data_IF_023317558312
#
_entry.id   IF_023317558312
#
_cell.length_a   1.000
_cell.length_b   1.000
_cell.length_c   1.000
_cell.angle_alpha   90.00
_cell.angle_beta   90.00
_cell.angle_gamma   90.00
#
_symmetry.space_group_name_H-M   'P 1'
#
loop_
_entity.id
_entity.type
_entity.pdbx_description
1 polymer ?
#
# COMPACT_ATOMS: atom_id res chain seq x y z
N UNK A 1 10.47 4.39 24.82
CA UNK A 1 9.14 4.98 25.30
C UNK A 1 8.23 3.21 25.74
N UNK A 2 8.00 2.74 26.46
CA UNK A 2 8.17 1.46 27.06
C UNK A 2 6.74 0.77 27.07
N UNK A 3 7.22 -0.49 26.49
CA UNK A 3 5.21 -1.08 26.59
C UNK A 3 4.82 -1.64 27.40
N UNK A 4 5.06 -1.04 28.37
CA UNK A 4 4.50 -0.59 29.81
C UNK A 4 3.94 0.72 29.96
N UNK A 5 3.94 1.33 29.36
CA UNK A 5 3.64 2.71 29.38
C UNK A 5 2.75 2.99 28.29
N UNK A 6 2.62 2.17 27.09
CA UNK A 6 2.05 1.78 26.40
C UNK A 6 0.69 0.94 26.82
N UNK A 7 0.38 0.26 27.46
CA UNK A 7 -0.25 -0.88 28.36
C UNK A 7 -1.01 0.23 29.53
N UNK A 8 -0.31 0.68 30.39
CA UNK A 8 -1.06 1.83 31.42
C UNK A 8 -2.15 2.70 30.82
N UNK A 9 -1.63 3.90 29.78
CA UNK A 9 -2.23 4.57 28.72
C UNK A 9 -3.62 4.06 28.12
N UNK A 10 -3.16 2.32 27.60
CA UNK A 10 -4.41 1.98 27.25
C UNK A 10 -5.61 1.88 28.19
N UNK A 11 -5.68 1.03 29.42
CA UNK A 11 -5.90 1.02 30.31
C UNK A 11 -6.94 2.13 31.04
N UNK A 12 -6.14 3.03 31.03
CA UNK A 12 -6.54 4.54 31.66
C UNK A 12 -7.84 5.08 30.54
N UNK A 13 -7.68 4.87 28.97
CA UNK A 13 -8.26 5.15 28.21
C UNK A 13 -9.91 4.42 28.23
N UNK A 14 -9.89 3.22 28.79
CA UNK A 14 -10.49 2.26 28.51
C UNK A 14 -11.63 2.81 30.16
N UNK A 15 -10.57 2.95 30.93
CA UNK A 15 -11.98 3.30 32.38
C UNK A 15 -12.74 4.42 31.80
N UNK A 16 -11.93 5.28 31.39
CA UNK A 16 -12.69 6.91 31.04
C UNK A 16 -13.68 6.92 30.08
N UNK A 17 -13.88 5.67 28.90
CA UNK A 17 -14.42 4.79 28.09
C UNK A 17 -15.68 4.90 29.30
N UNK A 18 -15.95 3.83 30.04
CA UNK A 18 -16.91 3.43 30.86
C UNK A 18 -17.13 4.61 31.60
N UNK A 19 -16.44 5.21 32.56
CA UNK A 19 -17.12 6.45 33.12
C UNK A 19 -18.14 7.66 31.99
N UNK A 20 -17.62 7.90 30.82
CA UNK A 20 -18.28 8.28 30.44
C UNK A 20 -19.25 7.65 29.78
N UNK A 21 -19.75 6.76 29.16
CA UNK A 21 -20.46 5.80 28.77
C UNK A 21 -21.68 5.62 30.04
N UNK A 22 -21.53 5.81 31.46
CA UNK A 22 -22.34 5.87 32.60
C UNK A 22 -22.64 6.99 32.51
N UNK A 23 -22.63 8.17 32.44
CA UNK A 23 -22.71 9.69 32.51
C UNK A 23 -23.47 9.46 31.67
N UNK A 24 -23.37 9.23 30.00
CA UNK A 24 -24.56 9.31 29.67
C UNK A 24 -26.37 8.54 29.17
N UNK A 25 -26.15 7.11 30.21
CA UNK A 25 -27.47 6.56 31.00
C UNK A 25 -28.71 7.28 31.84
N UNK A 26 -28.27 8.85 31.59
CA UNK A 26 -28.97 9.11 32.23
C UNK A 26 -30.29 10.21 31.98
N UNK A 27 -30.27 10.38 30.23
CA UNK A 27 -30.91 11.03 29.36
C UNK A 27 -30.95 11.10 28.07
N UNK A 28 -30.16 10.72 27.02
CA UNK A 28 -30.28 11.00 25.60
C UNK A 28 -29.59 9.62 25.01
N UNK A 29 -30.60 8.26 25.25
CA UNK A 29 -30.97 7.05 24.51
C UNK A 29 -30.82 7.40 23.11
N UNK A 30 -29.56 6.96 21.98
CA UNK A 30 -30.19 7.11 20.62
C UNK A 30 -29.28 8.13 19.65
N UNK A 31 -28.30 9.08 20.00
CA UNK A 31 -27.74 9.93 19.62
C UNK A 31 -26.65 9.60 18.80
N UNK A 32 -25.99 8.53 19.61
CA UNK A 32 -24.36 7.82 19.34
C UNK A 32 -24.95 7.11 17.86
N UNK A 33 -26.06 6.13 17.89
CA UNK A 33 -26.43 5.61 16.51
C UNK A 33 -26.64 6.71 15.43
N UNK A 34 -27.42 7.51 15.47
CA UNK A 34 -27.10 8.36 14.80
C UNK A 34 -25.92 8.96 14.12
N UNK A 35 -24.60 9.09 15.11
CA UNK A 35 -23.32 9.90 14.84
C UNK A 35 -22.74 8.71 13.90
N UNK A 36 -22.98 7.13 13.69
CA UNK A 36 -22.41 6.00 13.43
C UNK A 36 -22.95 5.78 12.10
N UNK A 37 -23.74 6.78 11.78
CA UNK A 37 -24.30 6.38 10.28
C UNK A 37 -26.03 5.40 10.08
N UNK A 38 -26.46 5.02 11.24
CA UNK A 38 -27.62 4.12 11.23
C UNK A 38 -28.20 4.71 11.57
N UNK A 39 -29.09 5.74 10.93
CA UNK A 39 -29.82 6.92 10.95
C UNK A 39 -31.53 6.03 10.95
N UNK A 40 -32.02 4.36 10.91
CA UNK A 40 -32.81 4.55 10.78
C UNK A 40 -33.16 3.37 12.19
N UNK A 41 -32.06 2.94 12.45
CA UNK A 41 -31.99 2.37 13.78
C UNK A 41 -31.76 3.08 14.84
N UNK A 42 -31.50 4.65 14.64
CA UNK A 42 -30.71 6.09 15.73
C UNK A 42 -32.52 6.73 15.72
N UNK A 43 -33.25 6.79 14.90
CA UNK A 43 -34.65 7.16 14.76
C UNK A 43 -36.02 6.12 15.76
N UNK A 44 -35.52 5.16 15.78
CA UNK A 44 -36.52 3.58 16.05
C UNK A 44 -36.03 3.91 17.14
N UNK A 45 -35.13 4.26 17.81
CA UNK A 45 -34.66 4.30 19.25
C UNK A 45 -34.77 5.82 20.00
N UNK A 46 -35.17 6.96 19.51
CA UNK A 46 -35.21 8.39 19.63
C UNK A 46 -37.03 7.84 19.50
N UNK A 47 -37.41 7.61 19.34
CA UNK A 47 -38.93 6.83 19.22
C UNK A 47 -39.43 6.35 20.21
N UNK A 48 -39.01 5.43 20.52
CA UNK A 48 -38.78 4.41 22.00
C UNK A 48 -38.72 4.95 23.12
N UNK A 49 -38.03 6.10 23.44
CA UNK A 49 -37.12 6.67 24.70
C UNK A 49 -36.05 5.70 25.06
N UNK A 50 -35.43 4.75 24.40
CA UNK A 50 -34.28 4.18 24.85
C UNK A 50 -34.92 3.14 25.73
N UNK A 51 -36.40 2.47 25.57
CA UNK A 51 -36.72 1.69 26.59
C UNK A 51 -36.29 1.10 27.78
N UNK A 52 -35.98 2.27 28.71
CA UNK A 52 -35.96 1.68 30.37
C UNK A 52 -34.06 1.08 29.96
N UNK A 53 -32.94 1.43 29.53
CA UNK A 53 -31.78 1.16 29.57
C UNK A 53 -31.51 -0.42 29.36
N UNK A 54 -32.73 -1.17 28.67
CA UNK A 54 -32.63 -2.65 28.05
C UNK A 54 -32.04 -2.32 26.67
N UNK A 55 -32.13 -1.31 26.02
CA UNK A 55 -31.61 -0.95 24.97
C UNK A 55 -30.16 -0.79 24.98
N UNK A 56 -29.47 -0.32 26.07
CA UNK A 56 -28.20 0.29 26.61
C UNK A 56 -27.41 -1.33 26.63
N UNK A 57 -28.03 -2.05 27.42
CA UNK A 57 -27.48 -3.78 27.22
C UNK A 57 -27.54 -4.20 26.31
N UNK A 58 -28.19 -3.92 25.25
CA UNK A 58 -28.37 -4.93 23.59
C UNK A 58 -27.16 -3.90 23.01
N UNK A 59 -27.23 -2.47 22.95
CA UNK A 59 -25.91 -2.07 22.49
C UNK A 59 -24.43 -2.05 23.04
N UNK A 60 -24.21 -2.73 24.33
CA UNK A 60 -23.28 -3.46 24.73
C UNK A 60 -22.74 -4.48 24.30
N UNK A 61 -24.06 -6.03 23.89
CA UNK A 61 -23.72 -6.77 23.08
C UNK A 61 -24.00 -6.35 21.48
N UNK A 62 -23.90 -5.57 20.72
CA UNK A 62 -23.62 -5.01 19.73
C UNK A 62 -22.63 -4.57 19.43
N UNK A 63 -21.60 -3.63 20.25
CA UNK A 63 -20.96 -2.76 20.47
C UNK A 63 -19.46 -3.54 19.90
N UNK A 64 -18.92 -4.79 19.98
CA UNK A 64 -17.82 -5.85 19.71
C UNK A 64 -18.25 -6.28 17.95
N UNK A 65 -19.71 -6.08 17.69
CA UNK A 65 -19.87 -6.24 16.24
C UNK A 65 -19.49 -5.10 15.45
N UNK A 66 -19.96 -4.32 15.82
CA UNK A 66 -19.64 -2.63 15.44
C UNK A 66 -18.15 -2.01 15.21
N UNK A 67 -17.37 -2.85 16.53
CA UNK A 67 -15.94 -2.52 16.60
C UNK A 67 -15.41 -3.47 15.20
N UNK A 68 -16.09 -4.81 15.86
CA UNK A 68 -14.98 -5.48 14.40
C UNK A 68 -15.57 -5.18 12.85
N UNK A 69 -16.64 -4.64 12.49
CA UNK A 69 -16.87 -4.07 11.49
C UNK A 69 -15.64 -2.90 10.83
N UNK A 70 -15.90 -2.18 12.03
CA UNK A 70 -15.04 -0.88 11.84
C UNK A 70 -13.60 -1.23 11.94
N UNK A 71 -13.19 -2.46 12.54
CA UNK A 71 -11.49 -2.52 12.40
C UNK A 71 -11.54 -3.64 11.07
N UNK A 72 -12.78 -4.09 10.52
CA UNK A 72 -12.55 -4.79 8.88
C UNK A 72 -12.58 -3.85 8.03
N UNK A 73 -13.46 -2.73 7.97
CA UNK A 73 -13.24 -1.53 7.23
C UNK A 73 -11.93 -0.77 7.25
N UNK A 74 -11.07 -0.53 8.49
CA UNK A 74 -10.39 -0.17 8.56
C UNK A 74 -9.22 -0.69 7.56
N UNK A 75 -9.01 -1.88 8.45
CA UNK A 75 -8.45 -3.21 7.37
C UNK A 75 -8.63 -3.48 5.72
N UNK A 76 -9.64 -3.25 5.68
CA UNK A 76 -10.14 -3.37 4.24
C UNK A 76 -9.25 -2.02 3.38
N UNK A 77 -9.32 -0.48 4.11
CA UNK A 77 -8.79 0.52 3.66
C UNK A 77 -7.19 0.50 3.55
N UNK A 78 -6.76 -0.33 4.60
CA UNK A 78 -5.78 -0.29 4.94
C UNK A 78 -4.70 -1.81 3.57
N UNK A 79 -5.65 -2.28 3.22
CA UNK A 79 -5.36 -3.52 2.39
C UNK A 79 -4.93 -4.42 2.90
N UNK A 80 -5.75 -4.76 4.14
CA UNK A 80 -5.33 -6.01 4.84
C UNK A 80 -6.76 -7.22 5.17
N UNK A 81 -6.50 -8.16 5.04
CA UNK A 81 -7.30 -9.59 5.27
C UNK A 81 -8.04 -9.23 6.81
N UNK A 82 -9.44 -9.67 7.02
CA UNK A 82 -9.73 -9.97 8.09
C UNK A 82 -8.79 -10.87 8.96
N UNK A 83 -7.90 -11.65 8.65
CA UNK A 83 -6.91 -12.41 9.13
C UNK A 83 -6.06 -11.60 9.20
N UNK A 84 -5.72 -10.83 9.47
CA UNK A 84 -4.53 -9.36 9.53
C UNK A 84 -3.36 -9.81 8.82
N UNK A 85 -3.68 -10.39 7.24
CA UNK A 85 -2.81 -10.58 6.18
C UNK A 85 -3.08 -10.04 5.05
N UNK A 86 -1.90 -9.01 4.98
CA UNK A 86 -2.11 -8.24 3.65
C UNK A 86 -2.31 -8.14 2.36
N UNK A 87 -3.80 -8.31 2.19
CA UNK A 87 -4.51 -8.67 0.61
C UNK A 87 -4.00 -8.26 -0.44
N UNK A 88 -3.26 -6.84 -0.36
CA UNK A 88 -2.11 -6.93 -0.95
C UNK A 88 -0.65 -7.91 -1.25
N UNK A 89 -1.05 -8.83 -1.17
CA UNK A 89 -0.42 -9.73 -2.01
C UNK A 89 -0.22 -9.79 -3.44
N UNK A 90 0.76 -8.75 -4.00
CA UNK A 90 0.80 -8.71 -5.50
C UNK A 90 1.16 -9.54 -5.98
N UNK A 91 -0.39 -10.01 -7.10
CA UNK A 91 -0.63 -10.03 -8.35
C UNK A 91 -0.33 -9.06 -9.31
N UNK A 92 0.58 -9.00 -9.65
CA UNK A 92 0.84 -8.03 -10.86
C UNK A 92 0.96 -6.15 -10.37
N UNK A 93 1.80 -5.43 -10.66
CA UNK A 93 2.82 -5.72 -11.95
C UNK A 93 4.38 -4.87 -10.85
N UNK A 94 5.57 -5.32 -11.42
CA UNK A 94 6.48 -4.67 -11.65
C UNK A 94 6.60 -3.34 -10.65
N UNK A 95 6.68 -3.31 -9.15
CA UNK A 95 7.79 -2.55 -8.69
C UNK A 95 9.26 -3.11 -10.09
N UNK A 96 9.14 -2.52 -10.90
CA UNK A 96 10.04 -1.78 -11.51
C UNK A 96 10.52 -0.79 -10.90
N UNK A 97 11.44 -0.88 -9.86
CA UNK A 97 12.45 -0.26 -9.34
C UNK A 97 12.59 0.55 -10.37
N UNK A 98 11.96 2.17 -10.58
CA UNK A 98 12.12 3.03 -11.36
C UNK A 98 13.35 3.19 -10.44
N UNK A 99 14.50 2.90 -11.19
CA UNK A 99 16.19 2.75 -11.04
C UNK A 99 15.36 4.74 -11.66
N UNK A 100 15.31 5.92 -11.19
CA UNK A 100 15.46 7.19 -11.73
C UNK A 100 16.20 7.07 -13.33
N UNK A 101 15.63 7.30 -14.16
CA UNK A 101 15.81 7.15 -15.47
C UNK A 101 17.66 7.43 -15.57
N UNK A 102 18.22 8.62 -15.14
CA UNK A 102 19.70 9.01 -15.01
C UNK A 102 20.35 7.64 -14.13
N UNK A 103 19.91 6.89 -13.01
CA UNK A 103 20.64 5.86 -12.48
C UNK A 103 20.47 4.16 -13.38
N UNK A 104 19.22 4.86 -14.49
CA UNK A 104 19.06 3.17 -15.24
C UNK A 104 20.37 3.47 -16.42
N UNK A 105 20.60 4.87 -16.97
CA UNK A 105 21.43 5.25 -17.94
C UNK A 105 23.14 4.94 -17.16
N UNK A 106 23.27 5.18 -15.96
CA UNK A 106 24.16 4.32 -15.13
C UNK A 106 24.89 3.27 -15.00
N UNK A 107 23.83 2.52 -15.04
CA UNK A 107 24.12 1.07 -15.03
C UNK A 107 23.98 0.29 -16.49
N UNK A 108 23.84 0.91 -17.63
CA UNK A 108 23.61 0.83 -18.77
C UNK A 108 24.78 1.07 -19.28
N UNK A 109 25.73 1.96 -18.85
CA UNK A 109 26.96 2.55 -19.08
C UNK A 109 28.13 1.84 -18.61
N UNK A 110 27.69 1.27 -17.16
CA UNK A 110 28.55 0.44 -16.54
C UNK A 110 28.75 -0.66 -17.17
N UNK A 111 27.29 -1.34 -17.31
CA UNK A 111 27.25 -2.35 -18.53
C UNK A 111 28.02 -2.54 -19.63
N UNK A 112 27.74 -1.37 -20.07
CA UNK A 112 28.68 -1.33 -21.49
C UNK A 112 30.44 -0.82 -21.52
N UNK A 113 30.35 -0.40 -20.77
CA UNK A 113 32.04 -0.38 -20.44
C UNK A 113 32.64 -1.77 -20.12
N UNK A 114 31.76 -2.18 -19.46
CA UNK A 114 32.75 -4.03 -18.94
C UNK A 114 32.57 -4.70 -20.30
N UNK A 115 32.50 -4.09 -21.89
CA UNK A 115 32.25 -4.91 -22.75
C UNK A 115 32.28 -3.70 -24.02
N UNK A 116 33.60 -3.38 -23.78
CA UNK A 116 34.15 -2.44 -24.88
C UNK A 116 33.63 -1.94 -25.13
N UNK A 117 32.44 -0.77 -24.89
CA UNK A 117 31.59 -0.22 -25.00
C UNK A 117 30.19 -0.12 -25.71
N UNK A 118 30.34 -1.75 -25.99
CA UNK A 118 28.67 -2.12 -26.21
C UNK A 118 27.97 -2.85 -25.14
N UNK A 119 26.88 -3.17 -25.59
CA UNK A 119 25.80 -3.58 -24.72
C UNK A 119 24.63 -4.47 -25.40
N UNK A 120 24.62 -5.67 -24.80
CA UNK A 120 23.17 -6.49 -25.78
C UNK A 120 22.11 -6.67 -24.58
N UNK A 121 21.13 -6.72 -25.28
CA UNK A 121 19.51 -6.97 -24.19
C UNK A 121 19.93 -7.73 -23.08
N UNK A 122 20.35 -8.30 -23.31
CA UNK A 122 20.61 -9.84 -21.61
C UNK A 122 21.60 -8.99 -21.01
N UNK A 123 22.31 -8.66 -21.30
CA UNK A 123 23.44 -7.72 -20.34
C UNK A 123 23.09 -6.70 -19.60
N UNK A 124 21.77 -6.03 -20.51
CA UNK A 124 21.55 -4.56 -19.97
C UNK A 124 20.64 -5.32 -18.85
N UNK A 125 19.84 -6.54 -19.30
CA UNK A 125 18.46 -6.91 -18.38
C UNK A 125 19.26 -7.57 -16.89
N UNK A 126 20.14 -8.20 -17.19
CA UNK A 126 21.38 -8.88 -16.27
C UNK A 126 21.43 -7.56 -15.33
N UNK A 127 22.47 -6.74 -15.97
CA UNK A 127 22.93 -5.23 -15.08
C UNK A 127 21.79 -4.72 -14.03
N UNK A 128 20.49 -4.09 -14.85
CA UNK A 128 19.87 -3.46 -14.24
C UNK A 128 18.39 -4.15 -13.25
N UNK A 129 18.56 -5.47 -13.93
CA UNK A 129 17.02 -6.58 -13.18
C UNK A 129 16.11 -5.86 -13.93
N UNK A 130 15.95 -5.07 -14.69
CA UNK A 130 14.49 -5.08 -15.23
C UNK A 130 14.35 -6.03 -16.54
N UNK A 131 12.58 -5.85 -16.75
CA UNK A 131 12.43 -6.94 -17.97
C UNK A 131 12.99 -6.64 -19.76
N UNK A 132 13.04 -7.19 -20.34
CA UNK A 132 13.41 -7.25 -21.66
C UNK A 132 12.83 -6.22 -22.85
N UNK A 133 11.44 -6.08 -22.32
CA UNK A 133 10.32 -4.89 -22.74
C UNK A 133 10.93 -3.66 -22.51
N UNK A 134 11.27 -3.67 -21.02
CA UNK A 134 11.77 -2.07 -20.47
C UNK A 134 13.21 -1.54 -20.85
N UNK A 135 13.64 -2.38 -20.88
CA UNK A 135 15.36 -2.62 -22.02
C UNK A 135 15.32 -2.09 -23.40
N UNK A 136 14.55 -2.66 -23.58
CA UNK A 136 14.27 -2.87 -24.98
C UNK A 136 13.55 -1.44 -25.75
N UNK A 137 12.71 -0.72 -24.64
CA UNK A 137 12.18 0.56 -25.29
C UNK A 137 13.09 1.81 -24.38
N UNK A 138 14.06 1.49 -24.07
CA UNK A 138 14.66 2.59 -23.23
C UNK A 138 15.83 2.34 -24.27
N UNK A 139 16.62 1.56 -24.56
CA UNK A 139 17.34 1.24 -26.23
C UNK A 139 16.81 2.13 -27.27
N UNK A 140 16.10 1.86 -27.29
CA UNK A 140 15.66 2.14 -28.67
C UNK A 140 15.18 3.53 -29.07
N UNK A 141 14.75 4.75 -27.45
CA UNK A 141 14.66 5.95 -27.28
C UNK A 141 16.03 6.25 -27.09
N UNK A 142 16.99 5.56 -26.98
CA UNK A 142 18.46 6.07 -26.79
C UNK A 142 19.06 6.10 -28.26
N UNK A 143 18.62 5.20 -29.28
CA UNK A 143 18.95 5.33 -30.31
C UNK A 143 18.70 5.82 -31.40
N UNK A 144 17.46 6.78 -30.94
CA UNK A 144 16.15 7.78 -31.45
C UNK A 144 16.66 9.54 -30.68
N UNK A 145 17.29 9.66 -29.64
CA UNK A 145 17.93 10.48 -29.63
C UNK A 145 19.67 10.53 -30.11
N UNK A 146 20.22 9.18 -30.53
CA UNK A 146 21.52 9.27 -30.65
C UNK A 146 22.36 9.38 -29.86
N UNK A 147 22.49 8.93 -28.79
CA UNK A 147 23.04 8.01 -27.65
C UNK A 147 23.65 7.18 -28.08
N UNK A 148 22.93 5.83 -28.66
CA UNK A 148 23.36 4.39 -29.22
C UNK A 148 23.14 4.29 -30.36
N UNK A 149 24.14 3.67 -30.89
CA UNK A 149 24.06 3.01 -32.53
C UNK A 149 23.80 1.71 -32.34
N UNK A 150 22.89 1.21 -33.26
CA UNK A 150 22.40 -0.26 -33.28
C UNK A 150 24.04 -1.09 -34.04
N UNK A 151 24.58 -2.40 -34.19
CA UNK A 151 25.61 -3.10 -34.78
C UNK A 151 25.25 -4.37 -34.17
N UNK A 152 25.91 -5.10 -35.49
CA UNK A 152 26.08 -6.57 -34.72
C UNK A 152 27.17 -7.42 -35.16
N UNK A 153 27.61 -8.13 -34.15
CA UNK A 153 28.49 -8.81 -33.98
C UNK A 153 28.57 -9.72 -35.28
N UNK A 154 29.55 -9.35 -35.67
CA UNK A 154 29.81 -10.49 -37.61
C UNK A 154 30.03 -12.03 -36.32
N UNK A 155 30.66 -12.21 -34.99
CA UNK A 155 30.74 -13.55 -34.76
C UNK A 155 29.53 -14.50 -34.28
N UNK A 156 29.18 -13.63 -33.70
CA UNK A 156 27.95 -14.64 -32.84
C UNK A 156 26.15 -13.78 -33.64
N UNK A 157 26.16 -13.09 -34.17
CA UNK A 157 25.09 -12.70 -35.64
C UNK A 157 24.31 -12.07 -33.61
N UNK A 158 24.36 -11.44 -33.07
CA UNK A 158 24.01 -10.75 -31.80
C UNK A 158 23.64 -9.54 -31.97
N UNK A 159 22.42 -8.72 -31.97
CA UNK A 159 22.10 -7.64 -31.81
C UNK A 159 23.27 -6.74 -30.32
N UNK A 160 23.66 -5.90 -30.89
CA UNK A 160 25.04 -4.76 -30.06
C UNK A 160 24.70 -3.37 -29.91
N UNK A 161 24.42 -3.20 -29.21
CA UNK A 161 24.22 -1.54 -29.13
C UNK A 161 25.43 -0.86 -28.17
N UNK A 162 25.76 -0.02 -29.30
CA UNK A 162 26.99 1.11 -28.82
C UNK A 162 26.88 2.29 -28.53
N UNK A 163 27.57 2.20 -27.35
CA UNK A 163 27.03 3.58 -26.81
C UNK A 163 27.91 4.59 -27.16
N UNK A 164 28.14 5.59 -27.99
CA UNK A 164 29.31 6.78 -28.52
C UNK A 164 29.45 7.71 -27.40
N UNK A 165 29.29 7.54 -26.29
CA UNK A 165 30.14 8.71 -25.18
C UNK A 165 30.93 7.76 -24.14
N UNK A 166 31.08 6.67 -24.68
CA UNK A 166 32.37 5.96 -23.79
C UNK A 166 33.34 5.32 -24.69
N UNK A 167 33.60 5.71 -26.04
CA UNK A 167 34.56 5.09 -27.29
C UNK A 167 35.40 6.09 -27.31
#
# INVERSE_FOLDING_TARGET
MNAETLQEKSKDRLFMSYIFAAGMLLGFGGLHRLYNGKIGSGILWLITGGLFGVGQVVDLFLMPDMVAEREMQMRLKAGLSPYGVPMNQSVVASQVYQVPQQQLMVKLIDAAEKNEGKVTVTQAVKATGLGFAEIEAVLKEMLKSGYVRVDNDHHTGAVTYHFHEIA
#
